data_IF_836133574773
#
_entry.id   IF_836133574773
#
_cell.length_a   1.000
_cell.length_b   1.000
_cell.length_c   1.000
_cell.angle_alpha   90.00
_cell.angle_beta   90.00
_cell.angle_gamma   90.00
#
_symmetry.space_group_name_H-M   'P 1'
#
loop_
_entity.id
_entity.type
_entity.pdbx_description
1 polymer ?
#
# COMPACT_ATOMS: atom_id res chain seq x y z
N UNK A 1 -28.77 -11.18 19.35
CA UNK A 1 -29.24 -10.36 18.04
C UNK A 1 -30.52 -10.04 18.24
N UNK A 2 -30.50 -8.30 18.74
CA UNK A 2 -31.82 -7.91 19.10
C UNK A 2 -32.74 -6.99 17.73
N UNK A 3 -33.30 -6.88 17.67
CA UNK A 3 -34.26 -6.11 16.25
C UNK A 3 -33.56 -4.81 16.34
N UNK A 4 -32.92 -3.93 17.28
CA UNK A 4 -32.29 -2.66 17.01
C UNK A 4 -31.00 -3.04 17.16
N UNK A 5 -30.33 -3.80 17.27
CA UNK A 5 -28.57 -4.21 17.05
C UNK A 5 -28.58 -4.51 15.32
N UNK A 6 -29.68 -5.54 15.22
CA UNK A 6 -29.40 -5.84 13.88
C UNK A 6 -29.78 -4.46 12.88
N UNK A 7 -30.12 -3.42 13.11
CA UNK A 7 -30.86 -2.13 12.77
C UNK A 7 -29.93 -1.19 12.49
N UNK A 8 -29.15 -0.99 13.55
CA UNK A 8 -27.83 -0.57 13.42
C UNK A 8 -26.65 -0.94 12.94
N UNK A 9 -26.82 -2.23 12.57
CA UNK A 9 -25.41 -3.00 11.80
C UNK A 9 -26.16 -2.81 10.74
N UNK A 10 -27.47 -2.68 10.10
CA UNK A 10 -27.39 -2.15 8.66
C UNK A 10 -27.21 -0.62 8.26
N UNK A 11 -27.82 -0.03 9.34
CA UNK A 11 -27.18 1.42 9.20
C UNK A 11 -25.80 1.53 8.79
N UNK A 12 -25.07 1.36 10.30
CA UNK A 12 -23.68 1.24 9.53
C UNK A 12 -23.17 0.98 8.22
N UNK A 13 -23.68 -0.80 7.67
CA UNK A 13 -23.43 -0.53 6.27
C UNK A 13 -23.20 0.26 5.07
N UNK A 14 -24.78 0.98 5.36
CA UNK A 14 -25.39 1.80 4.99
C UNK A 14 -24.04 3.23 4.68
N UNK A 15 -23.44 3.77 5.98
CA UNK A 15 -23.42 4.82 5.95
C UNK A 15 -21.27 4.31 5.74
N UNK A 16 -21.41 3.26 6.23
CA UNK A 16 -19.85 2.82 5.86
C UNK A 16 -19.70 3.09 3.74
N UNK A 17 -21.12 2.41 3.16
CA UNK A 17 -20.83 2.65 2.01
C UNK A 17 -21.04 3.90 1.03
N UNK A 18 -21.85 4.97 2.04
CA UNK A 18 -21.88 6.31 1.54
C UNK A 18 -20.57 6.75 1.80
N UNK A 19 -19.49 6.85 3.19
CA UNK A 19 -18.48 7.36 2.88
C UNK A 19 -16.95 6.70 2.48
N UNK A 20 -17.68 5.54 1.56
CA UNK A 20 -16.42 4.85 1.30
C UNK A 20 -15.86 4.20 1.60
N UNK A 21 -15.92 4.38 2.77
CA UNK A 21 -14.59 3.48 3.50
C UNK A 21 -14.67 1.91 3.52
N UNK A 22 -14.88 0.88 3.16
CA UNK A 22 -15.12 -0.69 3.14
C UNK A 22 -13.80 -1.11 2.76
N UNK A 23 -13.46 0.00 2.01
CA UNK A 23 -11.80 -0.69 1.57
C UNK A 23 -11.10 -0.38 3.05
N UNK A 24 -11.10 0.31 3.86
CA UNK A 24 -10.33 0.90 5.57
C UNK A 24 -10.39 -0.34 6.43
N UNK A 25 -12.11 -0.42 5.81
CA UNK A 25 -12.78 -1.80 7.07
C UNK A 25 -12.47 -3.33 6.91
N UNK A 26 -12.06 -3.56 5.42
CA UNK A 26 -11.41 -4.59 5.53
C UNK A 26 -9.96 -4.29 5.58
N UNK A 27 -8.86 -3.39 5.26
CA UNK A 27 -7.84 -3.51 5.69
C UNK A 27 -7.93 -3.69 7.55
N UNK A 28 -8.37 -2.79 8.41
CA UNK A 28 -8.05 -2.17 9.46
C UNK A 28 -8.66 -3.80 9.95
N UNK A 29 -9.81 -4.89 9.51
CA UNK A 29 -9.62 -6.04 10.08
C UNK A 29 -9.29 -7.68 10.01
N UNK A 30 -8.16 -7.03 8.86
CA UNK A 30 -7.23 -7.86 8.56
C UNK A 30 -8.10 -9.09 7.63
N UNK A 31 -9.12 -8.46 7.02
CA UNK A 31 -9.94 -9.60 5.47
C UNK A 31 -8.83 -9.65 4.83
N UNK A 32 -7.97 -8.34 4.51
CA UNK A 32 -6.93 -8.17 3.04
C UNK A 32 -6.09 -9.09 3.31
N UNK A 33 -5.45 -9.18 4.09
CA UNK A 33 -4.27 -10.09 4.86
C UNK A 33 -4.21 -11.71 5.07
N UNK A 34 -5.45 -11.43 5.17
CA UNK A 34 -6.95 -13.34 5.05
C UNK A 34 -6.48 -13.58 3.80
N UNK A 35 -6.87 -12.84 2.47
CA UNK A 35 -6.88 -12.81 1.41
C UNK A 35 -4.91 -12.87 0.98
N UNK A 36 -4.20 -12.74 1.23
CA UNK A 36 -3.00 -12.91 0.96
C UNK A 36 -2.43 -14.00 1.55
N UNK A 37 -3.00 -14.57 2.76
CA UNK A 37 -2.46 -15.76 2.69
C UNK A 37 -3.48 -17.02 2.31
N UNK A 38 -4.50 -16.61 1.52
CA UNK A 38 -4.80 -17.43 0.35
C UNK A 38 -3.85 -17.55 -0.78
N UNK A 39 -3.79 -16.57 -1.08
CA UNK A 39 -2.78 -16.07 -2.35
C UNK A 39 -1.06 -16.74 -1.90
N UNK A 40 -0.50 -17.01 -1.09
CA UNK A 40 0.68 -17.44 -0.77
C UNK A 40 0.22 -18.92 -1.05
N UNK A 41 -0.81 -19.30 -0.18
CA UNK A 41 -1.00 -20.95 -0.29
C UNK A 41 -1.14 -21.27 -1.51
N UNK A 42 -1.63 -20.42 -2.48
CA UNK A 42 -2.08 -20.83 -3.98
C UNK A 42 -0.56 -20.68 -4.72
N UNK A 43 0.20 -19.56 -4.33
CA UNK A 43 1.47 -19.78 -4.77
C UNK A 43 2.67 -21.24 -4.70
N UNK A 44 2.51 -21.14 -3.15
CA UNK A 44 3.46 -22.71 -3.06
C UNK A 44 2.71 -23.88 -3.21
N UNK A 45 1.28 -23.85 -3.80
CA UNK A 45 0.82 -24.81 -4.58
C UNK A 45 1.18 -24.76 -5.92
N UNK A 46 1.51 -23.59 -6.54
CA UNK A 46 1.94 -23.72 -7.96
C UNK A 46 3.72 -23.57 -7.80
N UNK A 47 3.90 -24.15 -7.28
CA UNK A 47 5.84 -23.97 -6.78
C UNK A 47 6.53 -22.40 -6.85
N UNK A 48 5.74 -21.75 -6.81
CA UNK A 48 6.29 -20.13 -6.63
C UNK A 48 6.27 -19.26 -5.62
N UNK A 49 6.61 -20.54 -4.43
CA UNK A 49 6.51 -19.82 -3.21
C UNK A 49 8.38 -19.03 -2.79
N UNK A 50 8.27 -18.28 -1.70
CA UNK A 50 9.37 -17.94 -1.44
C UNK A 50 9.46 -16.67 -2.00
N UNK A 51 10.82 -15.61 -1.48
CA UNK A 51 11.33 -14.38 -1.77
C UNK A 51 10.68 -14.04 -0.74
N UNK A 52 10.57 -12.02 -1.09
CA UNK A 52 9.90 -11.34 0.06
C UNK A 52 8.81 -11.75 0.21
N UNK A 53 8.62 -11.61 1.52
CA UNK A 53 7.01 -11.91 2.05
C UNK A 53 6.03 -10.74 1.48
N UNK A 54 4.56 -10.81 1.43
CA UNK A 54 3.54 -10.05 0.63
C UNK A 54 2.45 -9.17 2.18
N UNK A 55 3.10 -8.24 1.58
CA UNK A 55 1.78 -7.41 2.46
C UNK A 55 0.57 -6.55 1.62
N UNK A 56 -0.40 -6.37 2.39
CA UNK A 56 -1.97 -6.06 1.93
C UNK A 56 -1.67 -4.53 0.59
N UNK A 57 -2.14 -4.80 -0.19
CA UNK A 57 -2.18 -3.82 -1.15
C UNK A 57 -2.88 -2.60 -0.73
N UNK A 58 -4.36 -2.66 0.10
CA UNK A 58 -4.92 -0.97 0.58
C UNK A 58 -5.65 -0.59 -0.19
N UNK A 59 -6.64 0.29 0.08
CA UNK A 59 -7.61 0.78 -1.17
C UNK A 59 -6.98 1.93 -1.51
N UNK A 60 -5.51 2.27 -1.76
CA UNK A 60 -5.04 3.79 -2.39
C UNK A 60 -4.77 3.68 -3.62
N UNK A 61 -4.32 2.16 -4.24
CA UNK A 61 -3.81 1.92 -5.69
C UNK A 61 -4.54 2.66 -7.18
N UNK A 62 -3.46 3.27 -8.22
CA UNK A 62 -4.27 3.45 -8.86
C UNK A 62 -3.68 2.90 -10.20
N UNK A 63 -3.90 2.32 -10.95
CA UNK A 63 -3.52 1.49 -12.04
C UNK A 63 -3.01 3.09 -13.12
N UNK A 64 -2.36 2.75 -13.92
CA UNK A 64 -1.24 3.66 -15.34
C UNK A 64 -0.65 4.68 -14.98
N UNK A 65 0.08 4.21 -14.22
CA UNK A 65 0.77 5.56 -13.55
C UNK A 65 1.65 5.47 -14.37
N UNK A 66 2.83 6.51 -14.65
CA UNK A 66 3.51 6.78 -15.92
C UNK A 66 4.83 5.71 -15.99
N UNK A 67 5.41 4.86 -17.27
CA UNK A 67 6.45 3.88 -16.89
C UNK A 67 7.40 4.98 -17.66
N UNK A 68 8.73 4.57 -16.53
CA UNK A 68 10.11 4.90 -16.64
C UNK A 68 11.21 3.92 -16.80
N UNK A 69 11.95 4.14 -17.42
CA UNK A 69 12.96 2.49 -17.77
C UNK A 69 14.71 3.04 -16.74
N UNK A 70 14.47 2.43 -15.83
CA UNK A 70 15.79 2.01 -14.38
C UNK A 70 15.68 2.80 -13.68
N UNK A 71 15.06 4.54 -13.98
CA UNK A 71 15.18 5.66 -12.99
C UNK A 71 14.13 6.52 -12.98
N UNK A 72 13.81 6.71 -11.96
CA UNK A 72 12.35 7.97 -11.82
C UNK A 72 12.34 8.78 -11.21
N UNK A 73 11.69 9.99 -11.37
CA UNK A 73 11.16 11.03 -10.31
C UNK A 73 9.83 11.24 -9.94
N UNK A 74 9.74 10.46 -8.67
CA UNK A 74 7.69 10.34 -8.25
C UNK A 74 7.18 11.30 -8.27
N UNK A 75 8.02 12.84 -6.86
CA UNK A 75 7.15 14.02 -6.96
C UNK A 75 7.09 14.87 -8.24
N UNK A 76 6.18 15.70 -8.11
CA UNK A 76 6.30 16.62 -8.81
C UNK A 76 6.37 18.02 -8.43
N UNK A 77 7.56 18.00 -7.17
CA UNK A 77 7.51 19.26 -6.84
C UNK A 77 7.29 20.25 -6.21
N UNK A 78 6.13 19.91 -5.88
CA UNK A 78 5.10 21.18 -5.23
C UNK A 78 5.42 20.85 -3.64
N UNK A 79 5.09 19.35 -3.24
CA UNK A 79 5.35 19.59 -2.06
C UNK A 79 7.04 19.45 -1.16
N UNK A 80 6.92 20.71 -0.30
CA UNK A 80 8.33 20.96 0.61
C UNK A 80 8.71 19.44 0.88
N UNK A 81 8.43 18.59 1.42
CA UNK A 81 9.05 17.20 1.68
C UNK A 81 10.81 16.97 2.03
N UNK A 82 11.25 16.59 2.85
CA UNK A 82 13.16 15.72 2.64
C UNK A 82 12.53 14.69 1.37
N UNK A 83 13.57 15.01 0.43
CA UNK A 83 13.93 14.50 -0.49
C UNK A 83 14.60 12.98 0.18
N UNK A 84 14.20 11.87 -0.64
CA UNK A 84 14.25 10.87 -0.72
C UNK A 84 14.74 10.04 -1.94
N UNK A 85 15.98 9.54 -1.65
CA UNK A 85 16.35 8.64 -2.89
C UNK A 85 16.08 7.20 -2.67
N UNK A 86 15.50 6.26 -3.13
CA UNK A 86 15.65 4.96 -3.04
C UNK A 86 16.09 3.78 -4.47
N UNK A 87 16.72 3.08 -4.24
CA UNK A 87 17.32 2.21 -5.12
C UNK A 87 16.94 0.60 -4.70
N UNK A 88 17.16 -0.26 -5.63
CA UNK A 88 16.56 -1.61 -5.01
C UNK A 88 16.79 -2.53 -6.24
N UNK A 89 16.78 -4.07 -5.96
CA UNK A 89 17.03 -4.67 -7.20
C UNK A 89 16.26 -6.11 -6.84
N UNK A 90 15.56 -6.15 -7.99
CA UNK A 90 14.17 -7.27 -8.29
C UNK A 90 15.37 -8.68 -8.48
N UNK A 91 14.79 -9.81 -8.10
CA UNK A 91 15.57 -10.79 -7.45
C UNK A 91 14.32 -12.11 -7.68
N UNK A 92 14.80 -13.26 -8.26
CA UNK A 92 14.31 -14.82 -8.28
C UNK A 92 14.68 -15.00 -7.10
N UNK A 93 13.73 -16.23 -6.54
CA UNK A 93 14.41 -17.05 -5.50
C UNK A 93 16.21 -17.73 -5.28
N UNK A 94 16.32 -18.10 -6.20
CA UNK A 94 17.52 -17.97 -6.81
C UNK A 94 19.18 -17.00 -6.27
N UNK A 95 18.21 -16.01 -6.61
CA UNK A 95 19.01 -14.66 -6.80
C UNK A 95 19.65 -14.52 -7.77
N UNK A 96 19.00 -14.65 -8.87
CA UNK A 96 19.25 -14.09 -10.34
C UNK A 96 18.67 -13.16 -10.24
N UNK A 97 19.10 -11.96 -11.42
CA UNK A 97 18.74 -10.90 -11.07
C UNK A 97 17.53 -10.48 -12.23
N UNK A 98 16.37 -10.06 -12.18
CA UNK A 98 15.35 -10.03 -12.99
C UNK A 98 15.09 -8.24 -14.26
N UNK A 99 15.77 -8.53 -14.88
CA UNK A 99 15.91 -7.85 -16.24
C UNK A 99 14.46 -7.31 -16.38
N UNK A 100 14.02 -6.40 -17.00
CA UNK A 100 12.36 -5.88 -17.28
C UNK A 100 11.24 -6.44 -16.31
N UNK A 101 11.78 -6.67 -15.31
CA UNK A 101 10.68 -6.72 -14.08
C UNK A 101 9.86 -5.10 -13.81
N UNK A 102 8.67 -5.30 -14.13
CA UNK A 102 8.06 -3.86 -13.64
C UNK A 102 7.62 -3.44 -12.19
N UNK A 103 8.52 -2.55 -11.67
CA UNK A 103 8.40 -1.91 -9.89
C UNK A 103 7.53 -1.19 -10.23
N UNK A 104 6.08 -1.29 -9.92
CA UNK A 104 4.80 -0.59 -9.37
C UNK A 104 5.28 0.57 -8.08
N UNK A 105 5.37 1.68 -7.89
CA UNK A 105 5.75 2.11 -6.58
C UNK A 105 4.71 3.32 -6.64
N UNK A 106 4.27 3.77 -4.93
CA UNK A 106 3.20 4.68 -4.57
C UNK A 106 3.01 4.73 -2.99
N UNK A 107 3.21 6.42 -2.71
CA UNK A 107 2.79 6.57 -1.50
C UNK A 107 2.05 7.86 -1.12
N UNK A 108 2.20 7.74 0.17
CA UNK A 108 1.05 9.55 0.61
C UNK A 108 2.68 10.42 0.60
N UNK A 109 2.12 11.80 0.57
CA UNK A 109 2.83 12.81 0.40
C UNK A 109 2.91 13.35 1.85
N UNK A 110 3.61 14.84 2.45
CA UNK A 110 3.86 14.80 3.43
C UNK A 110 2.57 15.03 4.77
N UNK A 111 1.77 15.47 3.83
CA UNK A 111 0.26 15.54 4.73
C UNK A 111 -0.14 14.62 4.76
N UNK A 112 -0.04 12.95 4.59
CA UNK A 112 -0.76 11.46 4.58
C UNK A 112 -1.79 11.30 3.52
N UNK A 113 -1.94 12.28 2.73
CA UNK A 113 -2.91 12.13 1.40
C UNK A 113 -2.05 11.50 0.06
N UNK A 114 -2.96 10.62 -0.60
CA UNK A 114 -2.51 10.46 -2.13
C UNK A 114 -3.42 10.62 -3.06
N UNK A 115 -2.15 11.23 -4.44
CA UNK A 115 -2.95 11.77 -5.25
C UNK A 115 -4.14 10.54 -6.25
N UNK A 116 -4.96 11.07 -6.71
CA UNK A 116 -5.87 11.17 -7.27
C UNK A 116 -7.06 11.07 -5.94
N UNK A 117 -6.91 10.60 -5.25
CA UNK A 117 -8.11 11.10 -4.18
C UNK A 117 -7.64 12.68 -4.11
N UNK A 118 -6.40 12.80 -3.48
CA UNK A 118 -6.51 14.37 -3.13
C UNK A 118 -5.93 15.14 -4.42
N UNK A 119 -7.37 16.16 -4.80
CA UNK A 119 -7.56 16.91 -5.39
C UNK A 119 -6.57 17.81 -6.46
N UNK A 120 -5.89 18.35 -4.85
CA UNK A 120 -4.55 19.26 -4.70
C UNK A 120 -3.65 18.79 -5.26
N UNK A 121 -3.38 17.66 -5.80
CA UNK A 121 -2.06 16.76 -6.50
C UNK A 121 -1.82 16.85 -7.30
N UNK A 122 -1.12 16.70 -8.58
CA UNK A 122 -1.37 16.27 -9.34
C UNK A 122 -1.65 14.79 -10.10
N UNK A 123 -2.41 14.15 -10.75
CA UNK A 123 -2.86 13.10 -10.90
C UNK A 123 -2.18 11.88 -10.40
N UNK A 124 -0.51 11.83 -10.85
CA UNK A 124 -0.19 10.67 -10.48
C UNK A 124 1.12 11.25 -9.60
N UNK A 125 1.01 12.11 -8.74
CA UNK A 125 2.16 12.67 -8.06
C UNK A 125 2.21 11.47 -7.32
N UNK A 126 3.73 11.32 -6.84
CA UNK A 126 4.11 9.94 -5.78
C UNK A 126 3.84 8.55 -6.01
N UNK A 127 3.57 8.71 -7.77
CA UNK A 127 3.11 6.72 -8.40
C UNK A 127 4.40 6.72 -9.59
N UNK A 128 4.69 6.07 -9.66
CA UNK A 128 5.68 5.72 -10.41
C UNK A 128 5.47 3.84 -11.31
N UNK A 129 5.48 3.53 -12.33
CA UNK A 129 6.23 2.04 -12.72
C UNK A 129 7.54 2.54 -13.15
N UNK A 130 8.10 1.51 -13.00
CA UNK A 130 9.93 1.51 -13.31
C UNK A 130 10.14 0.35 -13.71
N UNK A 131 10.55 -0.06 -15.04
CA UNK A 131 11.29 -1.13 -15.33
C UNK A 131 12.74 -1.34 -15.02
N UNK A 132 12.93 -2.52 -14.52
CA UNK A 132 13.93 -2.84 -14.03
C UNK A 132 15.83 -2.80 -15.32
N UNK A 133 16.46 -2.31 -14.78
CA UNK A 133 18.16 -2.41 -16.22
C UNK A 133 18.28 -4.23 -15.94
N UNK A 134 19.51 -4.53 -16.66
CA UNK A 134 20.00 -5.37 -17.36
C UNK A 134 20.26 -6.38 -16.01
N UNK A 135 20.70 -5.50 -15.17
CA UNK A 135 21.00 -6.08 -13.85
C UNK A 135 20.11 -6.24 -12.65
N UNK A 136 18.96 -6.15 -13.09
CA UNK A 136 17.16 -6.13 -12.36
C UNK A 136 17.52 -4.88 -10.89
N UNK A 137 18.58 -3.83 -11.68
CA UNK A 137 17.95 -3.05 -10.47
C UNK A 137 16.90 -1.59 -11.26
N UNK A 138 16.25 -0.82 -9.93
CA UNK A 138 15.58 0.21 -10.08
C UNK A 138 16.34 1.40 -9.20
N UNK A 139 15.40 2.36 -9.46
CA UNK A 139 16.11 3.82 -8.68
C UNK A 139 14.67 4.52 -8.36
N UNK A 140 14.63 5.98 -7.39
CA UNK A 140 13.82 6.64 -7.66
C UNK A 140 14.31 8.24 -6.64
N UNK A 141 13.76 9.04 -7.29
CA UNK A 141 13.94 10.53 -6.42
C UNK A 141 12.14 10.35 -5.88
N UNK A 142 11.94 11.01 -5.00
CA UNK A 142 10.75 11.17 -4.55
C UNK A 142 11.02 11.69 -2.83
N UNK A 143 9.89 11.97 -1.99
CA UNK A 143 10.04 12.74 -0.87
C UNK A 143 9.38 11.77 -0.03
N UNK A 144 10.23 11.56 1.45
CA UNK A 144 9.73 11.17 2.37
C UNK A 144 8.18 11.37 2.63
N UNK A 145 7.63 10.14 2.93
CA UNK A 145 6.19 10.55 3.41
C UNK A 145 5.93 10.56 4.34
N UNK A 146 4.62 11.25 4.97
CA UNK A 146 4.29 10.78 6.26
C UNK A 146 3.15 9.46 6.35
N UNK A 147 3.00 9.16 7.44
CA UNK A 147 2.13 8.12 8.11
C UNK A 147 0.71 9.28 7.88
N UNK A 148 -0.81 7.70 8.44
CA UNK A 148 -1.79 8.46 8.32
C UNK A 148 -2.15 8.01 8.56
N UNK A 149 -3.89 8.23 8.74
CA UNK A 149 -5.07 7.67 9.17
C UNK A 149 -6.16 7.26 8.87
N UNK A 150 -6.75 6.59 9.46
CA UNK A 150 -8.62 6.88 8.55
C UNK A 150 -9.04 7.81 9.48
N UNK A 151 -10.35 8.37 8.45
CA UNK A 151 -10.89 9.77 8.74
C UNK A 151 -11.61 9.38 10.50
N UNK A 152 -10.80 10.70 10.94
CA UNK A 152 -11.81 10.56 12.56
C UNK A 152 -12.44 10.52 13.58
N UNK A 153 -13.63 11.02 11.83
CA UNK A 153 -15.17 11.12 12.30
C UNK A 153 -15.44 10.24 11.38
N UNK A 154 -14.93 9.14 11.06
CA UNK A 154 -15.35 8.16 9.86
C UNK A 154 -16.06 6.70 10.29
N UNK A 155 -16.65 6.05 9.94
CA UNK A 155 -17.41 4.65 10.25
C UNK A 155 -16.29 3.77 10.69
N UNK A 156 -15.22 3.64 9.70
CA UNK A 156 -13.84 2.73 9.94
C UNK A 156 -13.53 2.92 11.49
N UNK A 157 -13.06 4.26 11.90
CA UNK A 157 -12.36 4.53 12.98
C UNK A 157 -13.21 4.14 14.43
N UNK A 158 -14.91 4.90 13.98
CA UNK A 158 -15.59 4.25 15.28
C UNK A 158 -15.63 2.84 15.68
N UNK A 159 -15.71 2.25 14.27
CA UNK A 159 -15.44 0.62 14.38
C UNK A 159 -14.49 0.22 15.34
N UNK A 160 -13.65 0.55 15.08
CA UNK A 160 -12.03 0.57 15.51
C UNK A 160 -11.64 0.98 16.78
N UNK A 161 -12.03 2.48 17.54
CA UNK A 161 -12.32 2.69 18.41
C UNK A 161 -13.18 1.81 19.51
N UNK A 162 -14.32 1.48 18.96
CA UNK A 162 -15.00 0.20 19.68
C UNK A 162 -14.33 -1.22 19.81
N UNK A 163 -13.67 -1.56 19.08
CA UNK A 163 -12.16 -2.73 19.01
C UNK A 163 -11.02 -2.57 20.03
N UNK A 164 -11.05 -0.90 20.62
CA UNK A 164 -10.26 -0.64 21.15
C UNK A 164 -8.68 -0.64 20.60
N UNK A 165 -8.47 -0.56 18.88
CA UNK A 165 -7.92 -0.46 18.31
C UNK A 165 -7.50 1.11 17.32
N UNK A 166 -6.50 1.71 17.39
CA UNK A 166 -6.46 2.90 16.31
C UNK A 166 -6.30 2.57 15.30
N UNK A 167 -7.22 3.55 14.20
CA UNK A 167 -7.07 3.61 12.86
C UNK A 167 -5.69 4.58 12.00
N UNK A 168 -4.29 4.24 12.85
CA UNK A 168 -3.28 5.00 12.26
C UNK A 168 -2.09 3.94 11.37
N UNK A 169 -1.69 4.44 10.20
CA UNK A 169 -0.40 3.75 9.73
C UNK A 169 0.74 4.77 9.65
N UNK A 170 1.84 3.79 9.96
CA UNK A 170 3.05 4.66 10.00
C UNK A 170 3.60 5.24 8.42
N UNK A 171 4.43 5.47 7.84
CA UNK A 171 5.19 6.37 6.80
C UNK A 171 5.59 4.73 6.26
N UNK A 172 4.90 5.28 5.18
CA UNK A 172 5.37 3.52 4.00
C UNK A 172 5.15 4.11 3.16
N UNK A 173 6.02 3.25 1.74
CA UNK A 173 6.53 3.23 0.68
C UNK A 173 5.54 1.72 -0.44
N UNK A 174 4.59 1.25 -0.54
CA UNK A 174 3.94 0.96 -1.10
C UNK A 174 4.77 0.07 -2.54
N UNK A 175 4.64 -1.05 -2.53
CA UNK A 175 5.49 -2.00 -3.75
C UNK A 175 4.63 -2.59 -5.01
N UNK A 176 4.54 -2.87 -5.99
CA UNK A 176 3.94 -4.54 -6.80
C UNK A 176 5.48 -4.37 -7.67
N UNK A 177 5.52 -5.48 -7.50
CA UNK A 177 6.62 -6.06 -8.30
C UNK A 177 6.08 -7.43 -9.54
N UNK A 178 6.05 -7.18 -10.78
CA UNK A 178 6.12 -8.10 -11.52
C UNK A 178 6.99 -8.87 -13.12
N UNK A 179 6.90 -10.01 -12.70
CA UNK A 179 8.09 -10.30 -13.98
C UNK A 179 7.07 -11.15 -14.68
N UNK A 180 7.77 -11.62 -15.92
CA UNK A 180 7.31 -12.86 -16.25
C UNK A 180 7.28 -14.35 -16.05
N UNK A 181 6.82 -15.14 -15.67
CA UNK A 181 6.70 -16.87 -15.16
C UNK A 181 7.20 -16.11 -13.79
N UNK A 182 6.86 -15.16 -13.27
CA UNK A 182 7.11 -14.91 -11.23
C UNK A 182 5.53 -14.89 -10.80
N UNK A 183 5.03 -14.93 -9.44
CA UNK A 183 4.59 -14.55 -8.60
C UNK A 183 4.19 -12.69 -8.90
N UNK A 184 3.26 -12.42 -8.88
CA UNK A 184 3.05 -11.19 -8.34
C UNK A 184 3.13 -10.35 -7.56
N UNK A 185 4.14 -10.10 -6.88
CA UNK A 185 4.32 -9.41 -5.16
C UNK A 185 3.76 -7.99 -5.12
N UNK A 186 3.03 -8.04 -3.48
CA UNK A 186 2.44 -7.08 -3.19
C UNK A 186 2.96 -7.02 -1.93
N UNK A 187 3.92 -5.86 -1.56
CA UNK A 187 4.66 -5.60 -0.33
C UNK A 187 5.03 -3.72 -0.23
N UNK A 188 5.17 -3.70 1.13
CA UNK A 188 5.64 -2.15 1.67
C UNK A 188 6.80 -2.40 2.19
N UNK A 189 7.32 -0.98 2.68
CA UNK A 189 8.52 -0.62 3.42
C UNK A 189 8.12 0.26 4.35
N UNK A 190 8.36 0.25 5.18
CA UNK A 190 7.84 1.10 6.62
C UNK A 190 8.80 1.67 7.01
N UNK A 191 9.02 2.78 7.06
CA UNK A 191 9.82 4.43 7.27
C UNK A 191 10.38 3.88 9.10
N UNK A 192 11.74 3.73 9.00
CA UNK A 192 12.36 3.97 10.77
C UNK A 192 12.06 5.22 11.60
N UNK A 193 11.94 5.32 12.64
CA UNK A 193 11.34 6.43 13.28
C UNK A 193 10.00 6.83 13.40
N UNK A 194 9.17 6.42 12.22
CA UNK A 194 7.36 6.42 12.54
C UNK A 194 7.32 6.22 13.90
N UNK A 195 6.52 6.57 14.53
CA UNK A 195 6.15 6.27 16.10
C UNK A 195 4.45 5.64 16.34
N UNK A 196 4.27 4.66 14.74
CA UNK A 196 3.40 4.08 14.60
C UNK A 196 3.80 3.12 13.90
N UNK A 197 5.21 2.93 13.61
CA UNK A 197 5.59 1.43 12.94
C UNK A 197 5.34 0.02 13.97
N UNK A 198 5.57 0.06 15.06
CA UNK A 198 4.77 -0.92 15.85
C UNK A 198 3.66 -1.09 16.16
N UNK A 199 3.16 -0.40 15.84
CA UNK A 199 1.60 -0.16 16.50
C UNK A 199 0.70 -0.35 14.96
N UNK A 200 0.84 -0.14 13.79
CA UNK A 200 0.22 0.26 12.55
C UNK A 200 -1.32 -1.18 12.78
N UNK A 201 -2.16 -0.12 12.23
CA UNK A 201 -3.60 -0.83 11.63
C UNK A 201 -4.06 -2.12 11.63
N UNK A 202 -2.94 -2.49 10.46
CA UNK A 202 -2.85 -3.83 10.00
C UNK A 202 -1.88 -4.91 10.82
N UNK A 203 -1.04 -4.17 11.72
CA UNK A 203 -0.53 -5.16 12.66
C UNK A 203 -1.64 -5.73 13.72
N UNK A 204 -2.01 -7.44 13.40
CA UNK A 204 -2.85 -8.13 13.99
C UNK A 204 -2.19 -9.54 15.17
#
# INVERSE_FOLDING_TARGET
>A
MTPEEFWKAVNYLNVLGARQEAGLVVAGLGLEHYLDLLMDAEDEQAGKAGGTPRTIEGPLYVAGAPLSEGEARLDDGVDPGVVLFMQGQVKNTAGEPLAGAVVDVWHANTGGTYSYFDTTQSEFNLRRRIVTDAEGHYRFRSIVPSGYGCPPDGPTQQLLDQLGRHGQRPAHIHFFISAPDHRHLTTQINLDGDQYLHLSLIHI
#
